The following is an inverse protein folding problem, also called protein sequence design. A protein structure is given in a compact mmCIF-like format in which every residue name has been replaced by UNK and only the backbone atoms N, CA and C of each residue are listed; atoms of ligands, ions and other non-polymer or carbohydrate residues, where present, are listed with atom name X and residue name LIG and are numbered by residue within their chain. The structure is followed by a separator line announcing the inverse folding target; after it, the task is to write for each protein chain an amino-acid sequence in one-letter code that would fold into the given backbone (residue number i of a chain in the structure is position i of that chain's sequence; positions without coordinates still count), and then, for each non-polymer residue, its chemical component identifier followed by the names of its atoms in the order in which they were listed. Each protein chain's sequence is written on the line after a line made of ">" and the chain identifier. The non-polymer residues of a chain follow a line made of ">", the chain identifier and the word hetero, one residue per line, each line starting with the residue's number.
data_IF_855582670281
#
_entry.id   IF_855582670281
#
_cell.length_a   1.000
_cell.length_b   1.000
_cell.length_c   1.000
_cell.angle_alpha   90.00
_cell.angle_beta   90.00
_cell.angle_gamma   90.00
#
_symmetry.space_group_name_H-M   'P 1'
#
loop_
_entity.id
_entity.type
_entity.pdbx_description
1 polymer ?
#
# COMPACT_ATOMS: atom_id res chain seq x y z
N UNK A 1 32.66 -22.77 -61.64
CA UNK A 1 32.32 -22.85 -60.22
C UNK A 1 33.36 -22.24 -60.23
N UNK A 2 33.92 -21.18 -59.39
CA UNK A 2 33.16 -20.06 -59.04
C UNK A 2 34.10 -19.18 -58.23
N UNK A 3 33.62 -17.89 -58.88
CA UNK A 3 34.25 -16.72 -57.90
C UNK A 3 33.54 -15.46 -56.85
N UNK A 4 33.55 -15.49 -56.21
CA UNK A 4 32.68 -14.11 -55.27
C UNK A 4 32.88 -14.46 -53.72
N UNK A 5 33.36 -14.14 -53.14
CA UNK A 5 33.15 -14.05 -51.39
C UNK A 5 32.31 -12.76 -52.01
N UNK A 6 31.30 -12.44 -51.19
CA UNK A 6 30.31 -11.47 -51.68
C UNK A 6 30.24 -10.83 -49.37
N UNK A 7 31.10 -9.76 -49.32
CA UNK A 7 30.76 -9.12 -48.34
C UNK A 7 29.94 -8.33 -48.39
N UNK A 8 28.81 -8.49 -47.55
CA UNK A 8 27.38 -7.72 -47.38
C UNK A 8 28.12 -6.65 -46.45
N UNK A 9 28.54 -5.51 -46.74
CA UNK A 9 28.27 -4.52 -46.24
C UNK A 9 27.13 -3.66 -45.90
N UNK A 10 26.54 -3.89 -45.04
CA UNK A 10 25.04 -3.28 -44.95
C UNK A 10 25.14 -1.95 -44.51
N UNK A 11 24.90 -1.26 -45.29
CA UNK A 11 25.09 0.08 -45.72
C UNK A 11 23.44 0.78 -45.33
N UNK A 12 23.44 1.35 -43.90
CA UNK A 12 22.48 1.96 -43.59
C UNK A 12 22.25 3.31 -43.89
N UNK A 13 21.18 3.10 -44.85
CA UNK A 13 20.58 4.55 -45.36
C UNK A 13 19.97 4.89 -44.10
N UNK A 14 20.47 6.00 -43.95
CA UNK A 14 19.79 7.53 -43.20
C UNK A 14 18.99 8.11 -43.95
N UNK A 15 17.38 8.28 -44.02
CA UNK A 15 16.98 8.85 -44.82
C UNK A 15 16.18 9.96 -43.87
N UNK A 16 17.18 11.48 -43.92
CA UNK A 16 16.90 12.71 -43.11
C UNK A 16 15.10 12.78 -43.30
N UNK A 17 14.68 12.63 -42.49
CA UNK A 17 13.36 13.77 -42.86
C UNK A 17 13.18 15.01 -41.90
N UNK A 18 12.87 16.15 -41.95
CA UNK A 18 13.25 17.57 -41.10
C UNK A 18 13.03 17.27 -39.82
N UNK A 19 13.76 17.51 -39.03
CA UNK A 19 14.39 17.40 -37.47
C UNK A 19 13.60 16.06 -36.38
N UNK A 20 14.60 14.84 -37.19
CA UNK A 20 14.38 13.99 -36.48
C UNK A 20 15.44 12.93 -37.34
N UNK A 21 15.66 11.97 -36.46
CA UNK A 21 16.48 10.72 -37.09
C UNK A 21 15.68 9.35 -36.74
N UNK A 22 15.32 8.63 -38.22
CA UNK A 22 14.33 7.57 -38.01
C UNK A 22 15.33 6.41 -38.32
N UNK A 23 14.80 5.38 -37.53
CA UNK A 23 15.44 4.14 -37.42
C UNK A 23 14.40 2.93 -37.79
N UNK A 24 15.12 2.45 -38.49
CA UNK A 24 14.14 0.60 -39.07
C UNK A 24 14.21 -0.37 -37.84
N UNK A 25 13.16 -0.56 -37.62
CA UNK A 25 12.42 -1.84 -36.74
C UNK A 25 11.29 -1.19 -36.01
N UNK A 26 10.97 -2.00 -34.66
CA UNK A 26 9.72 -1.48 -33.97
C UNK A 26 9.51 -1.31 -32.51
N UNK A 27 8.85 -0.10 -31.67
CA UNK A 27 9.39 0.15 -30.37
C UNK A 27 9.00 -0.97 -29.33
N UNK A 28 8.42 -2.34 -29.98
CA UNK A 28 7.94 -3.20 -29.68
C UNK A 28 9.90 -4.74 -29.75
N UNK A 29 10.67 -4.04 -30.53
CA UNK A 29 11.80 -4.93 -30.65
C UNK A 29 12.76 -4.98 -29.23
N UNK A 30 13.17 -5.74 -29.56
CA UNK A 30 13.90 -6.57 -27.88
C UNK A 30 15.94 -5.76 -28.30
N UNK A 31 15.78 -5.16 -29.54
CA UNK A 31 16.48 -4.27 -29.95
C UNK A 31 16.53 -2.68 -30.00
N UNK A 32 15.64 -2.19 -29.20
CA UNK A 32 15.39 -1.23 -28.99
C UNK A 32 16.38 0.17 -29.03
N UNK A 33 16.71 1.13 -29.23
CA UNK A 33 17.58 2.10 -28.95
C UNK A 33 17.13 2.91 -28.35
N UNK A 34 16.32 3.27 -28.48
CA UNK A 34 15.83 4.45 -27.57
C UNK A 34 16.38 4.47 -26.83
N UNK A 35 16.73 5.78 -25.94
CA UNK A 35 17.43 5.99 -24.42
C UNK A 35 15.80 6.01 -23.40
N UNK A 36 14.66 7.14 -23.87
CA UNK A 36 13.65 7.07 -23.11
C UNK A 36 12.37 7.31 -23.69
N UNK A 37 12.16 7.64 -25.16
CA UNK A 37 10.50 7.81 -25.29
C UNK A 37 10.95 7.19 -27.16
N UNK A 38 10.30 6.39 -27.21
CA UNK A 38 9.43 5.19 -28.61
C UNK A 38 8.67 5.69 -29.39
N UNK A 39 8.93 6.19 -30.58
CA UNK A 39 7.40 6.92 -31.58
C UNK A 39 7.73 5.96 -32.58
N UNK A 40 6.04 5.23 -33.01
CA UNK A 40 6.18 4.59 -34.04
C UNK A 40 5.70 5.10 -35.09
N UNK A 41 6.45 5.03 -36.23
CA UNK A 41 6.31 5.88 -37.67
C UNK A 41 5.61 5.20 -38.54
N UNK A 42 5.75 3.56 -38.87
CA UNK A 42 5.38 2.57 -39.16
C UNK A 42 5.56 1.53 -38.73
N UNK A 43 5.17 0.84 -38.87
CA UNK A 43 5.56 -1.11 -38.60
C UNK A 43 6.63 -1.59 -38.96
N UNK A 44 7.59 -0.41 -39.46
CA UNK A 44 9.03 -1.14 -39.81
C UNK A 44 10.04 0.31 -39.40
N UNK A 45 9.29 1.07 -38.85
CA UNK A 45 10.25 1.99 -38.40
C UNK A 45 9.68 3.25 -37.35
N UNK A 46 10.31 3.57 -36.69
CA UNK A 46 10.59 4.43 -35.54
C UNK A 46 11.48 5.55 -35.30
N UNK A 47 10.59 6.66 -34.29
CA UNK A 47 12.06 7.32 -34.14
C UNK A 47 11.87 7.96 -32.28
N UNK A 48 13.12 8.54 -31.75
CA UNK A 48 13.44 8.91 -30.47
C UNK A 48 12.60 10.06 -30.22
N UNK A 49 12.43 9.88 -28.71
CA UNK A 49 11.94 11.18 -28.13
C UNK A 49 12.68 11.20 -26.71
N UNK A 50 12.62 12.47 -26.11
CA UNK A 50 12.73 12.69 -24.79
C UNK A 50 11.61 13.34 -23.85
N UNK A 51 11.60 12.82 -22.50
CA UNK A 51 10.95 13.24 -21.45
C UNK A 51 11.38 15.27 -21.16
N UNK A 52 9.82 15.88 -20.46
CA UNK A 52 10.40 17.27 -19.94
C UNK A 52 11.66 17.24 -19.88
N UNK A 53 12.31 18.52 -20.51
CA UNK A 53 13.48 19.58 -20.05
C UNK A 53 14.74 18.98 -20.70
N UNK A 54 14.32 17.70 -21.62
CA UNK A 54 15.63 16.93 -21.86
C UNK A 54 15.79 17.18 -23.76
N UNK A 55 16.48 17.57 -24.23
CA UNK A 55 16.54 17.68 -25.36
C UNK A 55 17.45 16.03 -26.29
N UNK A 56 16.85 15.89 -27.58
CA UNK A 56 17.24 14.48 -28.04
C UNK A 56 18.51 14.88 -28.75
N UNK A 57 19.51 14.49 -28.44
CA UNK A 57 21.00 14.73 -28.98
C UNK A 57 21.23 14.61 -30.35
N UNK A 58 22.20 14.78 -31.43
CA UNK A 58 22.13 14.74 -32.59
C UNK A 58 22.19 13.07 -33.29
N UNK A 59 22.74 12.44 -32.07
CA UNK A 59 22.48 10.97 -32.74
C UNK A 59 20.95 10.47 -32.63
N UNK A 60 19.85 11.02 -32.37
CA UNK A 60 18.56 10.99 -32.58
C UNK A 60 18.50 9.62 -31.71
N UNK A 61 18.93 9.19 -30.74
CA UNK A 61 18.93 8.20 -29.73
C UNK A 61 18.98 8.53 -27.71
N UNK A 62 19.42 9.41 -28.05
CA UNK A 62 20.45 10.08 -26.66
C UNK A 62 19.43 10.92 -25.94
N UNK A 63 19.34 11.35 -24.66
CA UNK A 63 18.30 12.91 -23.86
C UNK A 63 19.58 13.39 -23.36
N UNK A 64 20.11 14.47 -23.67
CA UNK A 64 20.12 15.42 -22.46
C UNK A 64 19.21 16.14 -21.91
N UNK A 65 19.61 16.41 -20.75
CA UNK A 65 18.76 17.83 -19.72
C UNK A 65 19.75 19.18 -20.57
N UNK A 66 18.35 20.03 -20.51
CA UNK A 66 18.46 21.33 -20.95
C UNK A 66 18.75 21.90 -19.11
N UNK A 67 19.99 22.19 -19.19
CA UNK A 67 20.43 22.57 -17.72
C UNK A 67 20.50 24.46 -18.70
N UNK A 68 19.69 24.87 -18.33
CA UNK A 68 19.71 26.29 -17.95
C UNK A 68 21.34 26.72 -17.29
N UNK A 69 22.08 27.74 -18.46
CA UNK A 69 23.22 27.37 -17.33
C UNK A 69 24.04 28.34 -16.41
N UNK A 70 23.87 27.92 -15.19
CA UNK A 70 25.21 28.15 -14.63
C UNK A 70 25.85 27.11 -14.22
N UNK A 71 26.95 27.37 -15.23
CA UNK A 71 28.30 26.62 -14.64
C UNK A 71 28.96 26.60 -13.05
N UNK A 72 29.16 25.82 -13.13
CA UNK A 72 31.11 24.79 -12.53
C UNK A 72 31.24 23.80 -13.45
N UNK A 73 32.47 24.06 -13.81
CA UNK A 73 33.26 22.70 -14.13
C UNK A 73 33.80 21.78 -13.46
N UNK A 74 33.80 20.28 -13.92
CA UNK A 74 34.37 19.30 -12.94
C UNK A 74 34.81 18.48 -14.83
N UNK A 75 36.80 18.07 -14.32
CA UNK A 75 37.28 17.75 -15.03
C UNK A 75 37.34 16.50 -14.69
N UNK A 76 37.24 15.33 -15.90
CA UNK A 76 37.52 14.11 -16.29
C UNK A 76 38.56 13.41 -14.99
N UNK A 77 37.83 12.26 -14.54
CA UNK A 77 38.11 10.78 -15.28
C UNK A 77 37.89 9.50 -14.94
N UNK A 78 37.81 8.58 -15.67
CA UNK A 78 36.69 7.51 -15.78
C UNK A 78 37.00 6.32 -14.49
N UNK A 79 36.38 4.85 -14.52
CA UNK A 79 35.47 4.72 -14.75
C UNK A 79 34.71 3.78 -13.83
N UNK A 80 33.73 3.65 -13.12
CA UNK A 80 33.40 2.04 -12.32
C UNK A 80 31.81 2.33 -12.37
N UNK A 81 30.96 0.87 -13.14
CA UNK A 81 29.83 1.29 -13.56
C UNK A 81 29.18 0.83 -11.73
N UNK A 82 28.50 1.84 -11.51
CA UNK A 82 27.74 1.32 -10.25
C UNK A 82 26.50 1.42 -10.81
N UNK A 83 25.29 1.18 -10.98
CA UNK A 83 23.60 1.34 -10.95
C UNK A 83 23.80 2.41 -9.69
N UNK A 84 23.91 3.48 -9.92
CA UNK A 84 23.27 4.63 -8.78
C UNK A 84 21.89 4.85 -9.21
N UNK A 85 21.03 4.51 -8.31
CA UNK A 85 19.72 4.89 -8.54
C UNK A 85 19.57 6.70 -8.30
N UNK A 86 19.97 7.37 -9.17
CA UNK A 86 19.50 9.06 -9.53
C UNK A 86 19.49 9.16 -7.90
N UNK A 87 20.35 9.55 -6.90
CA UNK A 87 20.09 10.15 -5.84
C UNK A 87 18.92 11.24 -5.78
N UNK A 88 18.19 10.66 -4.89
CA UNK A 88 17.04 12.12 -4.94
C UNK A 88 17.72 13.59 -3.76
N UNK A 89 17.97 14.37 -4.45
CA UNK A 89 18.47 15.61 -3.92
C UNK A 89 17.83 15.82 -2.75
N UNK A 90 18.91 15.04 -1.70
CA UNK A 90 18.54 15.65 -0.41
C UNK A 90 18.11 16.66 0.52
N UNK A 91 18.42 17.61 -0.94
CA UNK A 91 18.11 19.30 0.16
C UNK A 91 17.07 19.20 -0.56
N UNK A 92 16.07 18.93 -1.25
CA UNK A 92 14.50 19.07 -1.67
C UNK A 92 13.87 18.05 -1.05
N UNK A 93 14.62 16.24 -1.19
CA UNK A 93 13.86 15.60 -0.33
C UNK A 93 14.74 15.33 1.32
N UNK A 94 14.56 16.11 2.05
CA UNK A 94 15.26 15.58 3.30
C UNK A 94 14.63 14.19 3.49
N UNK A 95 15.94 13.17 4.55
CA UNK A 95 15.47 12.17 4.79
C UNK A 95 14.14 11.48 5.56
N UNK A 96 14.10 12.96 5.91
CA UNK A 96 13.06 12.47 7.19
C UNK A 96 11.22 12.61 6.31
N UNK A 97 11.18 12.27 5.00
CA UNK A 97 10.07 12.16 4.31
C UNK A 97 10.04 10.42 4.10
N UNK A 98 11.29 10.04 3.99
CA UNK A 98 11.85 8.57 3.71
C UNK A 98 11.53 7.52 4.87
N UNK A 99 11.47 8.43 6.00
CA UNK A 99 10.85 7.69 7.27
C UNK A 99 9.75 7.61 7.87
N UNK A 100 8.92 8.55 7.05
CA UNK A 100 7.40 8.88 7.35
C UNK A 100 6.51 8.49 6.92
N UNK A 101 5.56 7.85 7.30
CA UNK A 101 4.57 7.31 6.32
C UNK A 101 3.47 8.53 6.00
N UNK A 102 2.91 8.24 4.95
CA UNK A 102 2.02 9.11 4.13
C UNK A 102 0.70 9.24 4.68
N UNK A 103 0.76 10.75 4.60
CA UNK A 103 -1.03 11.26 4.66
C UNK A 103 -2.36 11.34 3.93
N UNK A 104 -3.07 10.52 4.32
CA UNK A 104 -4.01 11.01 2.96
C UNK A 104 -5.32 11.38 3.55
N UNK A 105 -5.46 12.42 3.08
CA UNK A 105 -6.51 13.76 3.37
C UNK A 105 -8.22 13.18 3.07
N UNK A 106 -8.33 12.53 1.87
CA UNK A 106 -9.27 12.02 1.09
C UNK A 106 -9.08 12.57 -0.15
N UNK A 107 -8.44 13.38 -0.73
CA UNK A 107 -8.59 14.24 -1.68
C UNK A 107 -6.98 14.09 -2.84
N UNK A 108 -6.26 13.09 -1.61
CA UNK A 108 -4.31 13.29 -2.60
C UNK A 108 -4.45 11.47 -2.77
N UNK A 109 -3.43 11.59 -3.40
CA UNK A 109 -3.27 10.20 -3.64
C UNK A 109 -1.63 10.48 -3.96
N UNK A 110 -1.03 8.93 -3.94
CA UNK A 110 0.32 8.44 -4.12
C UNK A 110 0.83 7.97 -5.43
N UNK A 111 1.71 8.30 -6.40
CA UNK A 111 2.16 7.70 -7.30
C UNK A 111 3.30 6.61 -7.71
N UNK A 112 3.14 5.41 -7.77
CA UNK A 112 4.72 4.56 -7.92
C UNK A 112 4.80 3.74 -9.01
N UNK A 113 6.02 3.58 -9.49
CA UNK A 113 5.72 2.86 -10.91
C UNK A 113 5.59 1.89 -10.54
N UNK A 114 5.24 1.17 -11.90
CA UNK A 114 4.67 -0.32 -11.84
C UNK A 114 5.96 -1.22 -12.13
N UNK A 115 5.72 -2.42 -11.35
CA UNK A 115 6.92 -3.10 -11.58
C UNK A 115 6.58 -4.00 -12.94
N UNK A 116 7.56 -4.28 -13.65
CA UNK A 116 7.65 -5.00 -14.93
C UNK A 116 6.97 -6.48 -14.92
N UNK A 117 6.98 -7.22 -13.38
CA UNK A 117 6.73 -8.37 -13.53
C UNK A 117 5.11 -8.72 -12.86
N UNK A 118 4.25 -7.61 -13.07
CA UNK A 118 3.09 -6.65 -12.83
C UNK A 118 2.15 -7.77 -13.76
N UNK A 119 2.44 -8.34 -14.75
CA UNK A 119 1.12 -8.36 -16.03
C UNK A 119 0.29 -9.56 -15.51
N UNK A 120 1.09 -11.25 -15.47
CA UNK A 120 0.94 -12.15 -15.41
C UNK A 120 0.40 -12.12 -13.62
N UNK A 121 1.37 -11.74 -13.00
CA UNK A 121 1.21 -12.22 -11.65
C UNK A 121 1.36 -10.93 -10.62
N UNK A 122 0.82 -11.02 -9.59
CA UNK A 122 0.43 -9.72 -8.70
C UNK A 122 0.80 -9.65 -7.32
N UNK A 123 1.84 -9.60 -6.58
CA UNK A 123 1.81 -10.09 -5.29
C UNK A 123 1.99 -8.93 -4.70
N UNK A 124 0.69 -8.21 -3.23
CA UNK A 124 0.58 -6.57 -3.28
C UNK A 124 0.80 -6.90 -1.50
N UNK A 125 1.75 -6.19 -0.95
CA UNK A 125 1.12 -6.21 0.62
C UNK A 125 1.73 -4.44 1.03
N UNK A 126 0.42 -4.31 1.61
CA UNK A 126 -0.31 -3.08 1.48
C UNK A 126 -0.54 -2.64 3.11
N UNK A 127 -0.11 -1.91 3.97
CA UNK A 127 -0.01 -1.58 5.67
C UNK A 127 -0.78 -0.05 5.69
N UNK A 128 -1.72 -0.06 6.25
CA UNK A 128 -2.37 0.93 6.27
C UNK A 128 -2.80 1.46 7.81
N UNK A 129 -3.25 2.41 8.18
CA UNK A 129 -3.70 2.98 9.83
C UNK A 129 -4.85 3.74 8.88
N UNK A 130 -5.93 3.51 9.24
CA UNK A 130 -7.49 5.04 9.64
C UNK A 130 -8.04 5.02 11.05
N UNK A 131 -8.29 6.38 11.19
CA UNK A 131 -9.10 6.89 12.35
C UNK A 131 -10.86 6.58 12.31
N UNK A 132 -11.25 6.38 10.70
CA UNK A 132 -12.23 6.67 10.52
C UNK A 132 -13.06 5.49 9.65
N UNK A 133 -14.47 5.33 9.87
CA UNK A 133 -15.45 4.25 9.14
C UNK A 133 -15.90 4.75 8.18
N UNK A 134 -15.06 4.93 6.85
CA UNK A 134 -15.69 5.25 5.52
C UNK A 134 -15.45 4.24 4.28
N UNK A 135 -15.78 4.18 3.20
CA UNK A 135 -15.61 3.79 2.43
C UNK A 135 -14.42 4.86 1.50
N UNK A 136 -13.24 3.99 1.14
CA UNK A 136 -12.28 4.66 0.39
C UNK A 136 -11.47 3.24 0.28
N UNK A 137 -10.79 3.97 -1.29
CA UNK A 137 -9.56 3.34 -2.10
C UNK A 137 -8.62 3.38 -1.18
N UNK A 138 -7.96 2.25 -1.15
CA UNK A 138 -6.50 2.16 -0.28
C UNK A 138 -5.56 1.63 -1.91
N UNK A 139 -5.66 0.99 -2.53
CA UNK A 139 -4.91 0.97 -4.00
C UNK A 139 -5.85 0.50 -5.18
N UNK A 140 -5.30 1.17 -6.40
CA UNK A 140 -5.30 0.98 -8.00
C UNK A 140 -4.11 1.09 -9.09
N UNK A 141 -4.17 0.10 -9.45
CA UNK A 141 -3.42 -0.30 -10.96
C UNK A 141 -3.95 -0.52 -11.86
N UNK A 142 -3.59 -0.02 -13.36
CA UNK A 142 -4.72 -0.48 -14.16
C UNK A 142 -4.94 0.83 -15.32
N UNK A 143 -5.13 0.50 -16.49
CA UNK A 143 -5.68 1.26 -17.47
C UNK A 143 -6.79 2.31 -17.22
N UNK A 144 -6.61 3.79 -17.43
CA UNK A 144 -7.47 4.63 -17.19
C UNK A 144 -8.80 4.39 -17.99
N UNK A 145 -8.82 4.19 -19.55
CA UNK A 145 -9.88 4.39 -20.41
C UNK A 145 -10.24 3.08 -21.38
N UNK A 146 -9.70 1.39 -20.01
CA UNK A 146 -10.03 0.53 -20.46
C UNK A 146 -10.81 -0.19 -19.51
N UNK A 147 -10.78 -2.01 -19.47
CA UNK A 147 -11.15 -2.80 -18.30
C UNK A 147 -10.01 -3.20 -17.30
N UNK A 148 -9.28 -3.50 -18.17
CA UNK A 148 -8.20 -3.90 -17.11
C UNK A 148 -7.20 -3.09 -15.78
N UNK A 149 -7.68 -3.60 -14.80
CA UNK A 149 -7.55 -3.07 -13.37
C UNK A 149 -7.01 -3.99 -12.38
N UNK A 150 -7.02 -3.53 -10.87
CA UNK A 150 -6.70 -4.12 -10.36
C UNK A 150 -6.64 -3.15 -9.00
N UNK A 151 -7.43 -3.96 -7.90
CA UNK A 151 -8.08 -2.53 -6.68
C UNK A 151 -8.25 -2.99 -5.66
N UNK A 152 -7.50 -2.08 -4.62
CA UNK A 152 -7.91 -2.71 -2.96
C UNK A 152 -8.73 -1.64 -2.31
N UNK A 153 -10.10 -1.91 -1.58
CA UNK A 153 -11.00 -0.65 -0.89
C UNK A 153 -11.01 -0.80 0.64
N UNK A 154 -11.70 -0.49 1.18
CA UNK A 154 -12.27 -0.34 2.28
C UNK A 154 -14.01 0.03 1.93
N UNK A 155 -14.31 -0.94 1.95
CA UNK A 155 -16.27 -0.85 2.13
C UNK A 155 -17.20 -1.75 3.19
N UNK A 156 -17.81 -0.55 3.94
CA UNK A 156 -18.33 -0.86 4.92
C UNK A 156 -17.21 -1.26 6.05
N UNK A 157 -17.25 -2.36 6.51
CA UNK A 157 -16.66 -2.57 7.54
C UNK A 157 -15.60 -4.44 6.82
N UNK A 158 -15.25 -3.88 5.42
CA UNK A 158 -14.81 -5.15 4.72
C UNK A 158 -13.70 -4.26 3.64
N UNK A 159 -12.59 -5.46 3.89
CA UNK A 159 -12.03 -5.02 2.38
C UNK A 159 -12.27 -5.96 0.95
N UNK A 160 -11.88 -4.86 0.09
CA UNK A 160 -12.90 -5.74 -1.26
C UNK A 160 -11.07 -5.78 -1.88
N UNK A 161 -11.10 -6.84 -2.90
CA UNK A 161 -10.43 -6.78 -4.04
C UNK A 161 -11.11 -6.77 -4.99
N UNK A 162 -10.81 -5.99 -5.83
CA UNK A 162 -11.47 -6.42 -7.41
C UNK A 162 -10.87 -6.16 -7.97
N UNK A 163 -10.83 -6.93 -9.51
CA UNK A 163 -10.05 -6.87 -11.00
C UNK A 163 -10.48 -6.83 -12.09
N UNK A 164 -9.95 -7.11 -13.31
CA UNK A 164 -10.76 -7.41 -14.07
C UNK A 164 -8.94 -7.47 -15.78
N UNK A 165 -9.66 -8.05 -16.22
CA UNK A 165 -8.35 -8.54 -17.65
C UNK A 165 -8.89 -8.40 -18.78
N UNK A 166 -10.24 -7.59 -19.03
CA UNK A 166 -10.83 -7.09 -19.86
C UNK A 166 -12.16 -7.31 -20.56
N UNK A 167 -13.06 -8.54 -19.67
CA UNK A 167 -13.58 -9.55 -19.83
C UNK A 167 -14.96 -9.68 -18.90
N UNK A 168 -14.82 -8.84 -17.57
CA UNK A 168 -15.67 -8.48 -16.99
C UNK A 168 -14.98 -8.44 -14.99
N UNK A 169 -15.24 -7.99 -14.32
CA UNK A 169 -14.19 -7.48 -13.31
C UNK A 169 -15.12 -8.93 -11.90
N UNK A 170 -13.98 -9.26 -10.98
CA UNK A 170 -14.25 -9.96 -10.19
C UNK A 170 -14.22 -9.44 -9.28
N UNK A 171 -14.61 -10.06 -7.86
CA UNK A 171 -14.77 -9.25 -6.43
C UNK A 171 -13.77 -9.99 -5.40
N UNK A 172 -13.94 -10.03 -4.99
CA UNK A 172 -13.12 -10.98 -3.63
C UNK A 172 -13.57 -9.92 -2.35
N UNK A 173 -14.36 -10.53 -1.36
CA UNK A 173 -14.73 -10.05 -0.25
C UNK A 173 -14.10 -10.08 1.27
N UNK A 174 -13.39 -9.60 1.66
CA UNK A 174 -12.50 -9.86 2.97
C UNK A 174 -13.61 -9.78 3.95
N UNK A 175 -14.36 -10.44 5.02
CA UNK A 175 -15.43 -9.95 6.24
C UNK A 175 -14.26 -9.95 7.20
N UNK A 176 -14.96 -8.56 8.13
CA UNK A 176 -14.60 -8.79 9.17
C UNK A 176 -13.62 -7.30 9.90
N UNK A 177 -14.33 -6.18 10.68
CA UNK A 177 -13.72 -5.24 11.20
C UNK A 177 -12.49 -4.87 11.34
N UNK A 178 -11.60 -4.18 10.56
CA UNK A 178 -9.94 -3.90 11.29
C UNK A 178 -10.40 -2.74 12.28
N UNK A 179 -9.45 -2.79 12.93
CA UNK A 179 -9.19 -1.91 14.43
C UNK A 179 -9.11 -0.18 13.67
N UNK A 180 -10.09 0.47 14.07
CA UNK A 180 -9.69 2.07 13.88
C UNK A 180 -8.41 2.23 14.81
N UNK A 181 -7.61 3.15 13.76
CA UNK A 181 -5.93 3.60 14.96
C UNK A 181 -5.22 2.52 14.86
N UNK A 182 -4.73 1.49 14.43
CA UNK A 182 -4.00 0.53 14.51
C UNK A 182 -3.58 0.18 13.15
N UNK A 183 -2.00 0.11 13.15
CA UNK A 183 -1.92 -0.48 11.82
C UNK A 183 -2.41 -2.26 11.37
N UNK A 184 -3.03 -2.68 9.64
CA UNK A 184 -3.20 -3.23 9.47
C UNK A 184 -2.54 -3.26 8.13
N UNK A 185 -1.90 -4.94 7.78
CA UNK A 185 -1.58 -5.49 6.86
C UNK A 185 -2.40 -6.18 5.78
N UNK A 186 -2.12 -5.78 4.33
CA UNK A 186 -3.19 -6.89 3.30
C UNK A 186 -2.28 -7.07 2.47
N UNK A 187 -2.17 -8.48 2.22
CA UNK A 187 -1.40 -9.19 1.30
C UNK A 187 -2.67 -9.85 0.47
N UNK A 188 -2.40 -9.20 -0.71
CA UNK A 188 -2.88 -9.90 -2.31
C UNK A 188 -2.29 -10.27 -3.15
N UNK A 189 -2.06 -11.78 -3.54
CA UNK A 189 -1.62 -12.38 -4.60
C UNK A 189 -2.78 -12.97 -6.02
N UNK A 190 -2.63 -12.50 -7.30
CA UNK A 190 -3.31 -12.66 -8.15
C UNK A 190 -2.48 -13.37 -9.05
N UNK A 191 -2.60 -14.45 -9.35
CA UNK A 191 -1.57 -15.41 -10.69
C UNK A 191 -2.86 -15.66 -11.92
N UNK A 192 -2.60 -15.11 -13.00
CA UNK A 192 -3.28 -14.77 -14.31
C UNK A 192 -5.02 -13.94 -13.54
N UNK A 193 -5.76 -14.32 -14.02
CA UNK A 193 -7.11 -13.50 -13.96
C UNK A 193 -8.29 -14.42 -12.90
N UNK A 194 -8.15 -15.56 -13.10
CA UNK A 194 -8.52 -16.60 -12.00
C UNK A 194 -8.18 -17.59 -11.15
N UNK A 195 -6.95 -16.74 -10.55
CA UNK A 195 -6.97 -17.27 -9.27
C UNK A 195 -6.27 -16.00 -8.33
N UNK A 196 -6.86 -15.65 -7.55
CA UNK A 196 -6.62 -14.61 -6.34
C UNK A 196 -6.53 -15.20 -4.62
N UNK A 197 -5.23 -14.74 -4.01
CA UNK A 197 -5.29 -15.22 -2.64
C UNK A 197 -5.31 -13.69 -1.71
N UNK A 198 -5.72 -13.57 -0.77
CA UNK A 198 -6.04 -12.84 0.27
C UNK A 198 -5.93 -12.65 1.60
N UNK A 199 -5.22 -12.25 2.19
CA UNK A 199 -5.20 -12.19 4.09
C UNK A 199 -5.22 -10.48 4.06
N UNK A 200 -5.48 -10.71 5.50
CA UNK A 200 -5.60 -9.34 5.98
C UNK A 200 -5.45 -9.84 7.38
N UNK A 201 -4.00 -8.92 8.06
CA UNK A 201 -2.92 -9.20 9.08
C UNK A 201 -2.66 -10.62 9.89
N UNK A 202 -2.69 -11.36 10.89
CA UNK A 202 -3.08 -12.70 10.74
C UNK A 202 -4.02 -13.68 10.76
N UNK A 203 -5.41 -12.88 10.19
CA UNK A 203 -6.55 -13.74 9.97
C UNK A 203 -6.03 -14.91 8.92
N UNK A 204 -7.09 -15.89 8.17
CA UNK A 204 -7.01 -16.79 7.23
C UNK A 204 -6.81 -16.39 6.12
N UNK A 205 -6.18 -16.92 5.22
CA UNK A 205 -6.32 -16.78 4.16
C UNK A 205 -7.33 -17.02 3.13
N UNK A 206 -7.25 -16.02 2.48
CA UNK A 206 -8.84 -16.54 1.68
C UNK A 206 -8.16 -16.93 0.28
N UNK A 207 -8.68 -17.96 -0.57
CA UNK A 207 -8.34 -18.59 -1.96
C UNK A 207 -9.60 -18.19 -3.00
N UNK A 208 -9.75 -17.67 -3.80
CA UNK A 208 -10.43 -17.21 -5.00
C UNK A 208 -9.72 -18.34 -6.37
N UNK A 209 -11.07 -19.17 -7.02
CA UNK A 209 -10.58 -19.47 -8.24
C UNK A 209 -11.67 -19.74 -9.02
N UNK A 210 -11.45 -18.47 -10.02
CA UNK A 210 -12.52 -17.74 -10.76
C UNK A 210 -12.90 -18.79 -12.21
N UNK A 211 -13.04 -20.06 -12.14
CA UNK A 211 -12.77 -20.82 -12.99
C UNK A 211 -13.51 -19.92 -14.83
N UNK A 212 -14.19 -19.53 -14.86
CA UNK A 212 -14.90 -18.44 -15.65
C UNK A 212 -14.12 -17.57 -16.51
N UNK A 213 -13.13 -17.32 -15.87
CA UNK A 213 -12.16 -16.25 -16.40
C UNK A 213 -10.47 -17.24 -16.91
N UNK A 214 -10.50 -18.34 -16.68
CA UNK A 214 -9.48 -19.22 -16.93
C UNK A 214 -8.17 -19.12 -18.21
N UNK A 215 -9.07 -18.30 -19.38
CA UNK A 215 -8.62 -18.18 -20.57
C UNK A 215 -7.86 -16.76 -20.85
N UNK A 216 -8.25 -15.61 -19.74
CA UNK A 216 -7.51 -14.61 -19.49
C UNK A 216 -6.50 -14.36 -18.46
N UNK A 217 -5.47 -13.27 -18.38
CA UNK A 217 -4.29 -14.18 -17.78
C UNK A 217 -3.37 -12.98 -17.30
N UNK A 218 -3.64 -11.66 -17.80
CA UNK A 218 -3.14 -10.44 -17.31
C UNK A 218 -3.84 -8.82 -17.41
N UNK A 219 -3.32 -8.10 -16.75
CA UNK A 219 -3.50 -6.37 -16.50
C UNK A 219 -2.81 -5.97 -17.13
N UNK A 220 -2.96 -5.08 -17.98
CA UNK A 220 -2.07 -3.85 -18.22
C UNK A 220 -2.09 -2.84 -17.19
N UNK A 221 -0.89 -2.34 -16.68
CA UNK A 221 -0.96 -1.44 -15.92
C UNK A 221 0.15 -0.24 -15.97
N UNK A 222 -0.21 0.12 -17.24
CA UNK A 222 0.33 1.17 -18.18
C UNK A 222 0.30 2.21 -17.65
N UNK A 223 -0.50 2.85 -16.68
CA UNK A 223 -0.79 4.26 -16.14
C UNK A 223 -0.49 4.84 -14.76
N UNK A 224 0.56 3.66 -14.16
CA UNK A 224 0.78 4.04 -13.27
C UNK A 224 0.25 2.77 -12.08
N UNK A 225 1.10 3.01 -10.46
CA UNK A 225 -0.05 2.65 -9.10
C UNK A 225 0.52 3.57 -8.68
N UNK A 226 -1.30 4.02 -8.06
CA UNK A 226 -1.70 4.54 -7.28
C UNK A 226 -2.64 4.19 -5.69
N UNK A 227 -2.11 5.12 -5.11
CA UNK A 227 -2.45 4.63 -3.55
C UNK A 227 -2.79 6.07 -2.56
N UNK A 228 -4.28 5.30 -1.59
CA UNK A 228 -4.80 6.64 -1.10
C UNK A 228 -5.93 7.53 -1.98
N UNK A 229 -5.60 7.42 -3.05
CA UNK A 229 -6.57 7.93 -4.00
C UNK A 229 -6.26 7.59 -5.15
N UNK A 230 -6.87 8.29 -6.47
CA UNK A 230 -6.25 8.08 -7.77
C UNK A 230 -6.54 9.27 -9.15
N UNK A 231 -6.53 9.87 -10.09
CA UNK A 231 -6.37 10.85 -10.80
C UNK A 231 -8.21 10.47 -11.15
N UNK A 232 -8.79 11.73 -11.32
CA UNK A 232 -9.71 12.03 -11.67
C UNK A 232 -10.29 11.74 -13.10
N UNK A 233 -9.52 11.29 -14.01
CA UNK A 233 -10.18 10.90 -15.32
C UNK A 233 -9.96 9.64 -15.44
N UNK A 234 -10.07 8.80 -14.88
CA UNK A 234 -10.38 7.33 -14.57
C UNK A 234 -11.63 7.03 -14.85
N UNK A 235 -11.71 6.14 -16.02
CA UNK A 235 -13.25 5.92 -16.73
C UNK A 235 -13.58 4.85 -15.50
N UNK A 236 -15.20 5.14 -15.29
CA UNK A 236 -16.31 4.30 -14.76
C UNK A 236 -15.33 4.13 -13.34
N UNK A 237 -14.51 4.89 -13.02
CA UNK A 237 -13.64 4.78 -11.52
C UNK A 237 -14.63 4.00 -9.82
N UNK A 238 -15.61 4.49 -10.16
CA UNK A 238 -16.57 4.07 -8.76
C UNK A 238 -17.24 2.79 -9.11
N UNK A 239 -17.35 2.02 -10.05
CA UNK A 239 -17.38 0.65 -10.42
C UNK A 239 -16.25 0.28 -10.68
N UNK A 240 -15.30 0.40 -10.75
CA UNK A 240 -14.10 -0.22 -10.64
C UNK A 240 -13.42 -0.43 -9.35
N UNK A 241 -13.70 0.42 -8.47
CA UNK A 241 -13.31 0.57 -6.93
C UNK A 241 -13.69 0.13 -6.02
N UNK A 242 -15.46 0.52 -6.26
CA UNK A 242 -16.57 0.22 -5.62
C UNK A 242 -17.13 1.69 -4.81
N UNK A 243 -16.01 2.64 -4.43
CA UNK A 243 -16.16 4.09 -4.16
C UNK A 243 -15.48 5.12 -5.17
N UNK A 244 -15.70 6.24 -4.82
CA UNK A 244 -15.40 7.66 -5.27
C UNK A 244 -14.04 8.03 -4.30
N UNK A 245 -14.54 7.60 -3.02
CA UNK A 245 -13.69 8.57 -1.98
C UNK A 245 -12.18 7.74 -1.80
N UNK A 246 -11.41 9.34 -1.93
CA UNK A 246 -10.22 8.91 -1.42
C UNK A 246 -9.85 8.49 -0.01
N UNK A 247 -8.53 7.61 0.56
CA UNK A 247 -8.22 7.29 1.80
C UNK A 247 -7.94 8.66 2.37
N UNK A 248 -8.73 8.56 4.06
CA UNK A 248 -7.91 9.48 5.42
C UNK A 248 -7.64 8.21 5.95
N UNK A 249 -6.00 8.82 6.71
CA UNK A 249 -5.16 8.04 6.68
C UNK A 249 -3.69 8.10 6.70
N UNK A 250 -2.73 6.68 7.14
CA UNK A 250 -1.67 6.39 7.02
C UNK A 250 -1.47 5.59 6.07
N UNK A 251 0.05 5.48 5.49
CA UNK A 251 0.15 4.65 4.30
C UNK A 251 1.75 4.37 4.92
N UNK A 252 2.09 3.39 4.88
CA UNK A 252 3.84 3.22 5.49
C UNK A 252 4.04 1.96 4.48
N UNK A 253 3.93 1.33 4.03
CA UNK A 253 4.49 0.25 3.41
C UNK A 253 4.01 0.07 1.96
N UNK A 254 4.19 -0.88 0.93
CA UNK A 254 3.88 -0.65 -0.70
C UNK A 254 4.98 -2.09 -1.17
N UNK A 255 4.74 -3.05 -1.55
CA UNK A 255 5.26 -3.84 -1.61
C UNK A 255 5.10 -4.19 -3.23
N UNK A 256 5.15 -4.56 -4.03
CA UNK A 256 4.87 -5.46 -5.19
C UNK A 256 5.51 -6.29 -6.14
N UNK A 257 5.43 -7.45 -6.01
CA UNK A 257 6.41 -8.45 -6.78
C UNK A 257 7.87 -8.30 -6.20
N UNK A 258 8.09 -8.69 -4.95
CA UNK A 258 9.09 -8.23 -4.32
C UNK A 258 9.76 -6.83 -4.57
N UNK A 259 9.63 -5.39 -5.43
CA UNK A 259 9.69 -4.65 -5.58
C UNK A 259 9.13 -3.73 -4.27
N UNK A 260 10.28 -3.31 -3.45
CA UNK A 260 9.86 -2.51 -2.43
C UNK A 260 9.79 -0.84 -3.27
N UNK A 261 8.37 -0.38 -3.02
CA UNK A 261 8.00 1.11 -3.32
C UNK A 261 7.84 1.92 -2.28
N UNK A 262 7.08 1.27 -1.31
CA UNK A 262 7.26 2.14 -0.24
C UNK A 262 7.53 1.06 1.35
N UNK A 263 8.45 1.55 2.24
CA UNK A 263 9.03 0.98 3.12
C UNK A 263 9.85 2.03 4.06
N UNK A 264 8.85 2.81 5.07
CA UNK A 264 8.93 4.04 6.28
C UNK A 264 10.09 2.92 7.03
N UNK A 265 10.41 2.00 7.27
CA UNK A 265 11.25 0.99 8.76
C UNK A 265 12.49 0.72 7.53
N UNK A 266 12.56 0.89 6.50
CA UNK A 266 14.03 0.78 5.26
C UNK A 266 14.29 2.14 4.71
N UNK A 267 13.48 3.03 5.33
CA UNK A 267 13.50 4.52 4.35
C UNK A 267 13.46 4.06 2.70
N UNK A 268 12.28 3.91 2.37
CA UNK A 268 12.49 3.39 1.06
C UNK A 268 11.01 4.28 0.43
N UNK A 269 11.27 5.26 -0.54
CA UNK A 269 9.94 6.09 -0.85
C UNK A 269 9.98 5.85 -2.28
N UNK A 270 9.84 5.30 -3.27
CA UNK A 270 10.18 5.59 -5.03
C UNK A 270 8.93 6.67 -5.47
N UNK A 271 7.91 7.22 -4.87
CA UNK A 271 6.90 7.63 -5.40
C UNK A 271 7.71 8.75 -6.59
N UNK A 272 6.82 8.97 -7.47
CA UNK A 272 7.03 9.41 -8.74
C UNK A 272 5.81 10.96 -8.49
N UNK A 273 5.17 10.72 -7.85
CA UNK A 273 4.06 11.98 -7.79
C UNK A 273 4.08 11.55 -6.38
N UNK A 274 3.85 12.66 -5.61
CA UNK A 274 3.15 13.06 -4.01
C UNK A 274 2.36 14.40 -4.21
N UNK A 275 1.00 14.11 -4.61
CA UNK A 275 0.39 15.02 -4.77
C UNK A 275 -0.21 16.02 -3.72
N UNK A 276 0.45 16.64 -2.89
CA UNK A 276 -0.14 17.84 -1.91
C UNK A 276 -0.46 16.29 -0.11
N UNK A 277 0.67 15.71 -0.49
CA UNK A 277 0.48 14.56 0.94
C UNK A 277 1.87 15.29 1.64
N UNK A 278 1.21 15.17 2.77
CA UNK A 278 1.75 15.55 4.24
C UNK A 278 2.45 14.08 4.59
N UNK A 279 2.80 13.96 5.79
CA UNK A 279 3.92 12.95 6.70
C UNK A 279 2.70 12.57 8.27
N UNK A 280 2.24 11.53 8.22
CA UNK A 280 1.78 11.22 10.06
C UNK A 280 2.93 11.17 10.34
N UNK A 281 2.49 11.63 11.74
CA UNK A 281 3.62 12.04 12.25
C UNK A 281 4.62 10.61 12.39
N UNK A 282 6.16 10.69 12.26
CA UNK A 282 6.85 9.36 12.51
C UNK A 282 6.67 8.96 13.47
N UNK A 283 6.83 7.67 13.68
CA UNK A 283 7.10 6.86 14.95
C UNK A 283 8.61 7.40 15.36
N UNK A 284 8.39 8.68 16.01
CA UNK A 284 9.64 8.69 17.16
C UNK A 284 9.11 8.23 18.25
N UNK A 285 9.34 6.45 18.54
CA UNK A 285 9.04 5.93 19.72
C UNK A 285 10.23 6.58 20.62
N UNK A 286 9.94 7.68 21.24
CA UNK A 286 10.60 8.04 22.61
C UNK A 286 8.64 8.37 23.10
N UNK A 287 7.97 7.60 22.70
CA UNK A 287 6.67 7.04 23.39
C UNK A 287 7.18 6.13 24.48
N UNK A 288 7.72 6.63 25.58
CA UNK A 288 7.20 5.42 26.73
C UNK A 288 6.51 4.90 27.18
N UNK A 289 6.40 3.90 26.28
CA UNK A 289 5.30 2.65 26.51
C UNK A 289 4.85 3.11 28.08
N UNK A 290 4.06 2.92 28.87
CA UNK A 290 3.72 2.59 30.30
C UNK A 290 4.29 1.43 30.70
N UNK A 291 5.03 1.36 31.41
CA UNK A 291 6.24 0.24 32.20
C UNK A 291 4.98 -0.91 32.45
N UNK A 292 4.60 -1.84 31.76
CA UNK A 292 3.88 -3.09 32.31
C UNK A 292 3.81 -2.82 33.82
N UNK A 293 3.11 -2.78 34.40
CA UNK A 293 2.65 -2.52 35.73
C UNK A 293 2.60 -4.20 36.31
N UNK A 294 3.81 -5.26 36.04
CA UNK A 294 4.63 -5.73 36.88
C UNK A 294 4.17 -5.83 38.26
N UNK A 295 2.92 -6.96 38.56
CA UNK A 295 2.51 -7.61 39.85
C UNK A 295 3.45 -8.10 40.16
N UNK A 296 3.94 -8.19 41.35
CA UNK A 296 5.26 -9.25 41.83
C UNK A 296 4.11 -10.01 42.59
N UNK A 297 4.33 -11.36 42.31
CA UNK A 297 3.77 -12.70 43.29
C UNK A 297 4.75 -12.98 44.20
N UNK A 298 4.50 -13.02 45.34
CA UNK A 298 5.27 -13.32 46.55
C UNK A 298 4.71 -15.26 46.05
N UNK A 299 5.75 -16.00 45.75
CA UNK A 299 5.58 -17.33 45.59
C UNK A 299 5.29 -18.25 46.56
N UNK A 300 5.59 -17.55 48.02
CA UNK A 300 5.80 -18.34 48.96
C UNK A 300 4.07 -18.07 49.88
N UNK A 301 3.31 -17.01 49.49
CA UNK A 301 2.29 -16.67 50.13
C UNK A 301 0.82 -16.62 49.33
N UNK A 302 0.94 -16.35 47.67
CA UNK A 302 0.24 -16.27 46.58
C UNK A 302 -0.68 -15.26 46.65
N UNK A 303 0.13 -13.91 47.24
CA UNK A 303 -1.28 -12.59 47.35
C UNK A 303 -0.51 -11.69 46.27
N UNK A 304 -1.08 -10.98 45.58
CA UNK A 304 -0.89 -9.53 44.63
C UNK A 304 -1.09 -8.68 45.78
N UNK A 305 -0.29 -7.89 45.72
CA UNK A 305 -0.05 -6.47 46.20
C UNK A 305 -0.10 -5.43 44.88
N UNK A 306 -0.82 -4.31 45.51
CA UNK A 306 -0.96 -3.09 44.80
C UNK A 306 -0.38 -1.98 45.26
N UNK A 307 0.49 -2.03 44.43
CA UNK A 307 1.74 -0.58 44.21
C UNK A 307 0.77 0.75 44.18
N UNK A 308 0.97 1.72 45.29
CA UNK A 308 0.40 3.24 45.46
C UNK A 308 0.73 3.85 44.26
N UNK A 309 0.11 4.71 43.74
CA UNK A 309 0.63 5.87 42.38
C UNK A 309 1.20 6.81 43.31
N UNK A 310 2.67 7.06 42.76
CA UNK A 310 3.18 8.33 43.74
C UNK A 310 2.98 9.57 43.03
N UNK A 311 2.22 10.01 43.20
CA UNK A 311 2.11 11.62 42.62
C UNK A 311 2.90 12.32 43.51
N UNK A 312 3.90 13.26 42.20
CA UNK A 312 4.61 14.15 42.66
C UNK A 312 4.12 15.28 42.90
N UNK A 313 3.75 15.85 44.31
CA UNK A 313 3.49 17.38 44.96
C UNK A 313 3.34 17.36 45.84
N UNK A 314 4.48 18.21 46.98
CA UNK A 314 4.55 18.33 48.36
C UNK A 314 3.35 18.57 49.26
N UNK A 315 4.63 18.28 50.18
CA UNK A 315 4.67 18.76 52.02
C UNK A 315 3.80 18.57 52.94
N UNK A 316 4.49 18.17 53.97
CA UNK A 316 4.24 18.08 55.23
C UNK A 316 2.63 17.62 56.19
N UNK A 317 2.87 16.87 56.81
CA UNK A 317 2.50 16.85 58.26
C UNK A 317 2.51 14.59 58.91
N UNK A 318 2.43 15.25 60.07
CA UNK A 318 2.96 13.81 61.10
C UNK A 318 1.74 13.19 61.46
N UNK A 319 1.69 11.41 61.33
CA UNK A 319 1.35 10.56 61.86
C UNK A 319 0.08 10.29 62.47
N UNK A 320 -0.64 9.99 62.02
CA UNK A 320 -2.49 9.05 62.98
C UNK A 320 -2.07 7.72 63.05
N UNK A 321 -1.89 7.03 64.09
CA UNK A 321 -2.10 6.12 64.67
C UNK A 321 -3.92 5.75 65.06
N UNK A 322 -4.44 4.95 64.70
CA UNK A 322 -5.55 4.22 65.15
C UNK A 322 -5.65 2.74 64.96
N UNK A 323 -4.99 2.31 66.36
CA UNK A 323 -5.17 1.02 66.76
C UNK A 323 -6.96 0.75 67.34
N UNK A 324 -8.03 -0.40 66.24
CA UNK A 324 -8.32 -0.98 66.98
C UNK A 324 -9.01 -2.20 66.33
N UNK A 325 -8.73 -3.11 67.68
CA UNK A 325 -9.00 -4.30 68.28
C UNK A 325 -10.11 -5.50 67.50
N UNK A 326 -9.47 -6.69 66.97
CA UNK A 326 -10.29 -7.84 67.21
C UNK A 326 -11.12 -7.74 68.22
N UNK A 327 -12.76 -8.68 67.38
CA UNK A 327 -13.15 -9.40 68.32
C UNK A 327 -13.67 -11.17 66.92
N UNK A 328 -13.17 -12.27 67.67
CA UNK A 328 -13.90 -13.76 67.52
C UNK A 328 -15.05 -14.01 68.04
N UNK A 329 -15.68 -14.67 67.12
CA UNK A 329 -16.45 -15.82 67.48
C UNK A 329 -17.52 -16.39 67.05
N UNK A 330 -17.11 -17.15 66.12
CA UNK A 330 -18.04 -18.82 66.13
C UNK A 330 -19.91 -19.07 66.26
N UNK A 331 -20.00 -19.55 65.03
CA UNK A 331 -21.14 -20.80 64.66
C UNK A 331 -21.86 -20.80 64.29
N UNK A 332 -22.52 -21.55 62.93
CA UNK A 332 -23.05 -22.65 62.66
C UNK A 332 -24.65 -22.07 62.02
N UNK A 333 -24.92 -22.61 60.50
CA UNK A 333 -26.24 -23.62 60.75
C UNK A 333 -27.34 -22.96 59.95
N UNK A 334 -27.87 -23.16 58.60
CA UNK A 334 -28.78 -23.61 57.91
C UNK A 334 -30.30 -23.49 58.12
N UNK A 335 -30.81 -22.50 57.21
CA UNK A 335 -32.37 -22.86 56.75
C UNK A 335 -33.35 -22.42 56.99
N UNK A 336 -33.82 -21.53 56.20
CA UNK A 336 -35.71 -21.25 55.55
C UNK A 336 -36.68 -21.06 56.98
N UNK A 337 -37.31 -19.93 56.92
CA UNK A 337 -38.59 -19.66 57.08
C UNK A 337 -39.22 -18.74 56.54
N UNK A 338 -39.76 -18.89 55.49
CA UNK A 338 -40.83 -18.21 55.24
C UNK A 338 -41.98 -17.13 55.80
N UNK A 339 -41.95 -15.90 54.98
CA UNK A 339 -43.37 -15.53 54.72
C UNK A 339 -43.23 -13.64 54.42
N UNK A 340 -44.28 -13.40 53.06
CA UNK A 340 -45.24 -12.63 52.86
C UNK A 340 -45.44 -12.73 51.27
N UNK A 341 -46.86 -12.22 51.36
CA UNK A 341 -47.86 -12.40 50.36
C UNK A 341 -47.93 -11.66 49.67
N UNK A 342 -48.33 -11.73 48.50
CA UNK A 342 -49.22 -10.55 47.44
C UNK A 342 -49.01 -10.81 45.52
N UNK A 343 -49.64 -11.19 44.94
CA UNK A 343 -49.56 -10.81 43.82
C UNK A 343 -49.60 -12.00 42.64
N UNK A 344 -50.74 -12.31 42.23
CA UNK A 344 -50.63 -13.54 41.08
C UNK A 344 -50.89 -12.92 39.86
N UNK A 345 -50.49 -13.29 38.90
CA UNK A 345 -50.81 -13.44 37.29
C UNK A 345 -50.10 -14.67 36.57
N UNK A 346 -51.23 -15.56 36.25
CA UNK A 346 -50.71 -16.36 35.73
C UNK A 346 -50.52 -16.56 33.92
N UNK A 347 -49.95 -17.20 33.24
CA UNK A 347 -49.72 -18.01 31.93
C UNK A 347 -51.24 -17.90 31.47
N UNK A 348 -50.54 -17.63 29.85
CA UNK A 348 -50.50 -18.91 29.03
C UNK A 348 -49.74 -18.65 27.40
N UNK A 349 -49.13 -19.72 27.56
CA UNK A 349 -48.26 -20.09 25.79
C UNK A 349 -49.52 -20.67 25.17
N UNK A 350 -49.75 -20.33 24.05
CA UNK A 350 -50.34 -21.20 22.80
C UNK A 350 -49.88 -22.27 22.05
N UNK A 351 -49.21 -23.67 21.80
CA UNK A 351 -49.12 -24.11 21.24
C UNK A 351 -49.45 -24.52 20.17
N UNK A 352 -48.77 -25.08 18.93
CA UNK A 352 -49.04 -25.03 17.45
C UNK A 352 -50.08 -26.24 17.17
N UNK A 353 -51.17 -26.15 16.08
CA UNK A 353 -51.37 -27.21 15.36
C UNK A 353 -51.88 -26.98 13.67
N UNK A 354 -51.47 -28.14 12.89
CA UNK A 354 -51.62 -27.89 11.29
C UNK A 354 -53.13 -28.00 10.78
N UNK A 355 -53.16 -27.11 9.61
CA UNK A 355 -53.80 -27.49 8.32
C UNK A 355 -52.73 -27.54 6.88
#
# INVERSE_FOLDING_TARGET
>A
MGPGSLLVVLLFLLVRVVNGIVFQGSCSDNTLLCEQLCVTLSPETYECGCWNDHVLLSNGISCKVVATEQDVTVTTTEPNAVTTRLKRDRTIWPKEKDTAPLSFTGNNYAEFPVPATSYLETNITLEFRTSEKRDAILFFAGQFNADDYISIAIIGPNIILRHDCGEGAIEDMYRGPFALNEWHSVTVWRKFCDRTEMKVDTRPLMVDLTEQFRFYKGISMDEGVFVGGAPPHIDAFESKVGTANGFHGCIRKLIINNDVLLDTENEVNTAVNLQDLEYCNPITQTQSAPLPKIREIDLSTGRLYKHAEINSGKAHAEPEITTTTKLATTTTSSAAVTKYQGGSLIIKKSKPTKH
#
